data_IF_088142923248
#
_entry.id   IF_088142923248
#
_cell.length_a   1.000
_cell.length_b   1.000
_cell.length_c   1.000
_cell.angle_alpha   90.00
_cell.angle_beta   90.00
_cell.angle_gamma   90.00
#
_symmetry.space_group_name_H-M   'P 1'
#
loop_
_entity.id
_entity.type
_entity.pdbx_description
1 polymer ?
#
# COMPACT_ATOMS: atom_id res chain seq x y z
N UNK A 1 1.15 12.43 51.46
CA UNK A 1 1.55 12.06 52.84
C UNK A 1 0.60 11.03 53.55
N UNK A 2 0.86 9.50 53.71
CA UNK A 2 1.45 8.72 53.03
C UNK A 2 0.74 7.74 52.78
N UNK A 3 0.96 7.24 51.69
CA UNK A 3 1.48 5.39 51.60
C UNK A 3 0.87 4.83 52.59
N UNK A 4 -0.31 3.80 52.18
CA UNK A 4 -0.22 2.67 51.86
C UNK A 4 -0.68 1.59 52.84
N UNK A 5 -0.92 0.21 52.12
CA UNK A 5 -0.85 -1.20 53.25
C UNK A 5 -1.79 -1.53 53.80
N UNK A 6 -3.25 -2.20 53.36
CA UNK A 6 -3.31 -3.05 53.70
C UNK A 6 -3.91 -4.23 52.58
N UNK A 7 -2.83 -4.38 52.35
CA UNK A 7 -2.86 -5.64 51.20
C UNK A 7 -3.24 -6.96 52.22
N UNK A 8 -4.43 -7.42 51.94
CA UNK A 8 -4.61 -9.07 52.41
C UNK A 8 -6.17 -9.04 51.47
N UNK A 9 -6.16 -9.76 49.99
CA UNK A 9 -5.92 -11.42 50.24
C UNK A 9 -7.65 -11.40 50.33
N UNK A 10 -8.34 -11.91 48.89
CA UNK A 10 -9.45 -12.84 48.84
C UNK A 10 -9.39 -12.76 47.69
N UNK A 11 -8.60 -13.94 46.92
CA UNK A 11 -8.91 -14.55 45.29
C UNK A 11 -10.92 -14.70 45.30
N UNK A 12 -11.41 -14.48 44.58
CA UNK A 12 -12.64 -15.15 43.95
C UNK A 12 -12.05 -15.18 42.84
N UNK A 13 -11.79 -15.92 41.94
CA UNK A 13 -11.94 -16.20 40.91
C UNK A 13 -13.29 -16.33 39.77
N UNK A 14 -13.55 -15.28 39.32
CA UNK A 14 -14.70 -15.48 38.63
C UNK A 14 -14.35 -15.66 37.23
N UNK A 15 -14.82 -17.02 36.70
CA UNK A 15 -14.57 -17.41 35.22
C UNK A 15 -15.49 -16.68 33.92
N UNK A 16 -14.57 -16.32 33.13
CA UNK A 16 -15.50 -16.25 31.86
C UNK A 16 -16.09 -15.30 31.28
N UNK A 17 -15.53 -13.38 31.40
CA UNK A 17 -15.53 -13.03 30.46
C UNK A 17 -14.17 -12.16 30.50
N UNK A 18 -14.04 -12.13 29.35
CA UNK A 18 -12.63 -11.24 28.82
C UNK A 18 -13.26 -9.88 28.44
N UNK A 19 -13.49 -9.17 29.74
CA UNK A 19 -13.52 -7.39 28.71
C UNK A 19 -12.08 -7.10 28.54
N UNK A 20 -11.79 -7.72 27.58
CA UNK A 20 -10.73 -6.72 26.45
C UNK A 20 -10.76 -5.44 26.94
N UNK A 21 -10.22 -4.74 28.00
CA UNK A 21 -10.13 -2.99 27.69
C UNK A 21 -8.70 -3.11 26.72
N UNK A 22 -9.18 -2.84 25.78
CA UNK A 22 -8.04 -2.09 24.17
C UNK A 22 -7.53 -1.03 24.46
N UNK A 23 -8.08 -0.53 25.52
CA UNK A 23 -7.53 0.85 25.64
C UNK A 23 -6.00 1.85 25.13
N UNK A 24 -5.35 0.57 24.97
CA UNK A 24 -3.28 0.81 24.70
C UNK A 24 -2.83 0.03 23.58
N UNK A 25 -3.58 -0.96 22.43
CA UNK A 25 -2.32 -0.80 21.71
C UNK A 25 -3.00 -0.44 20.17
N UNK A 26 -3.65 0.90 19.81
CA UNK A 26 -4.43 0.97 19.00
C UNK A 26 -3.28 2.17 18.01
N UNK A 27 -2.71 1.41 16.76
CA UNK A 27 -2.46 2.81 15.97
C UNK A 27 -2.93 4.41 15.46
N UNK A 28 -2.12 4.82 16.22
CA UNK A 28 -3.26 6.51 16.88
C UNK A 28 -2.52 7.27 16.05
N UNK A 29 -1.91 7.34 14.82
CA UNK A 29 -1.84 7.86 13.80
C UNK A 29 -3.04 7.75 12.39
N UNK A 30 -4.05 8.05 12.05
CA UNK A 30 -5.09 8.08 11.09
C UNK A 30 -5.13 9.37 9.94
N UNK A 31 -4.75 8.81 8.87
CA UNK A 31 -5.05 9.70 7.52
C UNK A 31 -6.37 10.35 7.41
N UNK A 32 -6.44 11.16 6.94
CA UNK A 32 -7.87 11.90 6.34
C UNK A 32 -7.60 12.71 5.02
N UNK A 33 -9.07 12.54 4.55
CA UNK A 33 -9.16 13.35 3.08
C UNK A 33 -10.54 14.19 3.62
N UNK A 34 -10.42 15.56 3.11
CA UNK A 34 -11.52 16.08 3.24
C UNK A 34 -12.48 16.22 1.78
N UNK A 35 -13.65 15.91 2.28
CA UNK A 35 -14.92 15.61 1.37
C UNK A 35 -14.78 17.12 0.33
N UNK A 36 -14.74 18.08 0.48
CA UNK A 36 -15.06 19.48 0.22
C UNK A 36 -13.74 19.63 -1.20
N UNK A 37 -12.56 19.92 -0.39
CA UNK A 37 -10.76 20.42 -0.95
C UNK A 37 -10.41 19.84 -1.16
N UNK A 38 -10.44 17.87 -1.17
CA UNK A 38 -9.77 16.87 -0.88
C UNK A 38 -8.25 17.16 -0.71
N UNK A 39 -8.20 18.17 -0.11
CA UNK A 39 -6.62 17.85 1.45
C UNK A 39 -6.63 16.83 1.89
N UNK A 40 -5.75 15.89 2.26
CA UNK A 40 -5.33 15.25 3.22
C UNK A 40 -4.27 15.68 4.58
N UNK A 41 -4.94 15.02 5.45
CA UNK A 41 -3.92 15.42 7.06
C UNK A 41 -3.80 14.27 7.27
N UNK A 42 -2.37 14.11 8.27
CA UNK A 42 -2.32 13.02 9.09
C UNK A 42 -2.67 13.46 10.24
N UNK A 43 -3.36 12.82 11.58
CA UNK A 43 -3.94 13.08 12.85
C UNK A 43 -3.28 12.19 13.78
N UNK A 44 -2.49 12.17 14.81
CA UNK A 44 -2.57 11.74 15.74
C UNK A 44 -3.72 12.33 17.04
N UNK A 45 -4.06 11.06 16.94
CA UNK A 45 -5.64 10.76 18.02
C UNK A 45 -5.14 9.75 18.93
N UNK A 46 -5.57 10.08 20.30
CA UNK A 46 -4.86 9.43 21.48
C UNK A 46 -5.79 9.02 22.59
N UNK A 47 -7.55 9.81 22.25
CA UNK A 47 -8.83 9.53 22.71
C UNK A 47 -9.60 9.84 21.66
N UNK A 48 -10.86 9.07 21.68
CA UNK A 48 -12.09 8.85 20.44
C UNK A 48 -12.83 10.20 20.51
N UNK A 49 -12.46 10.72 21.56
CA UNK A 49 -13.35 12.26 21.44
C UNK A 49 -12.57 13.23 20.54
N UNK A 50 -11.44 13.12 20.81
CA UNK A 50 -10.26 14.16 19.35
C UNK A 50 -10.83 14.01 18.00
N UNK A 51 -11.43 12.86 17.77
CA UNK A 51 -11.88 12.63 16.17
C UNK A 51 -12.92 13.68 15.99
N UNK A 52 -13.80 14.06 17.31
CA UNK A 52 -15.75 15.02 16.99
C UNK A 52 -15.13 16.20 16.20
N UNK A 53 -13.63 16.87 17.11
CA UNK A 53 -13.55 18.25 16.54
C UNK A 53 -12.30 17.85 15.82
N UNK A 54 -12.43 17.35 14.93
CA UNK A 54 -11.07 17.21 13.67
C UNK A 54 -12.16 18.09 12.86
N UNK A 55 -11.00 19.14 11.99
CA UNK A 55 -11.08 20.29 10.74
C UNK A 55 -10.30 20.40 10.31
N UNK A 56 -10.61 20.48 8.38
CA UNK A 56 -9.31 20.27 7.59
C UNK A 56 -8.70 21.67 7.57
N UNK A 57 -7.48 21.18 7.88
CA UNK A 57 -6.31 22.27 7.74
C UNK A 57 -6.47 23.62 6.91
N UNK A 58 -7.04 23.23 5.42
CA UNK A 58 -6.75 23.41 4.36
C UNK A 58 -7.89 24.47 4.60
N UNK A 59 -9.19 23.88 4.93
CA UNK A 59 -10.75 24.89 4.38
C UNK A 59 -11.68 24.68 5.78
N UNK A 60 -11.17 24.32 7.03
CA UNK A 60 -11.75 24.63 7.79
C UNK A 60 -13.13 23.64 8.47
N UNK A 61 -13.50 22.67 6.84
CA UNK A 61 -14.70 22.00 7.32
C UNK A 61 -14.51 21.11 8.38
N UNK A 62 -15.87 20.50 8.30
CA UNK A 62 -15.30 19.23 9.53
C UNK A 62 -15.90 17.81 8.64
N UNK A 63 -16.41 18.00 7.56
CA UNK A 63 -16.55 16.79 6.57
C UNK A 63 -15.45 16.18 6.52
N UNK A 64 -14.52 15.43 6.96
CA UNK A 64 -13.62 14.70 6.84
C UNK A 64 -13.73 12.94 6.74
N UNK A 65 -13.44 12.36 5.64
CA UNK A 65 -13.25 10.76 5.83
C UNK A 65 -11.99 10.09 5.73
N UNK A 66 -12.06 9.55 6.80
CA UNK A 66 -10.71 8.35 7.57
C UNK A 66 -10.15 7.42 6.04
N UNK A 67 -8.79 7.75 5.75
CA UNK A 67 -8.58 7.09 4.39
C UNK A 67 -7.29 6.13 4.75
N UNK A 68 -6.79 5.26 4.15
CA UNK A 68 -5.82 4.17 4.16
C UNK A 68 -5.13 4.99 3.29
N UNK A 69 -3.66 4.85 3.67
CA UNK A 69 -2.44 5.51 2.94
C UNK A 69 -2.27 4.51 1.57
N UNK A 70 -1.63 5.20 0.94
CA UNK A 70 -0.87 4.17 -0.30
C UNK A 70 0.22 3.35 -0.37
N UNK A 71 -0.17 1.98 -0.26
CA UNK A 71 0.53 1.25 -0.42
C UNK A 71 1.12 0.62 -1.68
N UNK A 72 2.71 0.13 -1.44
CA UNK A 72 3.06 -0.46 -2.47
C UNK A 72 3.54 -2.54 -2.01
N UNK A 73 2.99 -3.07 -2.86
CA UNK A 73 3.30 -4.15 -2.38
C UNK A 73 4.19 -5.20 -3.31
N UNK A 74 4.33 -6.11 -3.51
CA UNK A 74 5.05 -6.95 -4.47
C UNK A 74 3.82 -7.47 -5.11
N UNK A 75 3.90 -6.98 -6.77
CA UNK A 75 3.36 -8.14 -7.74
C UNK A 75 4.11 -9.00 -8.43
N UNK A 76 3.68 -10.30 -8.49
CA UNK A 76 4.45 -11.40 -9.39
C UNK A 76 4.52 -11.65 -10.94
N UNK A 77 5.39 -11.67 -11.50
CA UNK A 77 5.33 -11.55 -13.12
C UNK A 77 4.26 -11.97 -13.51
N UNK A 78 3.74 -12.93 -13.60
CA UNK A 78 2.11 -13.37 -13.92
C UNK A 78 0.81 -12.66 -14.04
N UNK A 79 0.94 -11.60 -13.00
CA UNK A 79 -0.20 -10.64 -12.40
C UNK A 79 0.02 -9.41 -12.38
N UNK A 80 1.10 -8.98 -13.05
CA UNK A 80 1.72 -7.98 -13.68
C UNK A 80 1.35 -8.35 -15.20
N UNK A 81 1.49 -9.36 -15.87
CA UNK A 81 0.99 -9.90 -17.38
C UNK A 81 -0.24 -9.77 -17.20
N UNK A 82 -1.32 -10.27 -16.21
CA UNK A 82 -2.51 -10.38 -16.26
C UNK A 82 -3.42 -9.04 -16.01
N UNK A 83 -2.46 -8.15 -15.48
CA UNK A 83 -2.93 -6.42 -15.02
C UNK A 83 -2.50 -5.71 -15.99
N UNK A 84 -1.70 -5.76 -16.89
CA UNK A 84 -1.23 -5.09 -17.76
C UNK A 84 -2.23 -5.14 -19.24
N UNK A 85 -3.02 -3.45 -19.40
CA UNK A 85 -3.90 -3.38 -20.39
C UNK A 85 -2.94 -2.44 -21.46
N UNK A 86 -2.55 -2.99 -22.61
CA UNK A 86 -2.09 -2.15 -24.03
C UNK A 86 -2.82 -1.21 -24.42
N UNK A 87 -4.29 -1.00 -23.99
CA UNK A 87 -5.10 0.05 -24.23
C UNK A 87 -5.08 1.45 -23.74
N UNK A 88 -4.58 1.44 -22.48
CA UNK A 88 -4.57 2.29 -21.14
C UNK A 88 -2.64 3.33 -21.91
N UNK A 89 -3.56 4.25 -21.29
CA UNK A 89 -2.35 5.63 -20.94
C UNK A 89 -1.19 4.82 -20.41
N UNK A 90 0.03 4.99 -20.72
CA UNK A 90 0.95 4.99 -20.10
C UNK A 90 2.28 5.99 -19.91
N UNK A 91 2.40 6.12 -18.93
CA UNK A 91 3.27 8.05 -17.79
C UNK A 91 4.81 7.19 -18.55
N UNK A 92 5.44 8.30 -18.02
CA UNK A 92 7.17 8.46 -18.13
C UNK A 92 7.73 7.20 -17.09
N UNK A 93 6.86 7.03 -16.35
CA UNK A 93 7.92 5.92 -15.02
C UNK A 93 7.88 4.91 -15.77
N UNK A 94 6.65 4.49 -16.84
CA UNK A 94 6.39 2.99 -17.06
C UNK A 94 7.25 2.59 -17.84
N UNK A 95 8.01 3.81 -19.03
CA UNK A 95 8.58 3.64 -19.80
C UNK A 95 10.32 3.66 -19.72
N UNK A 96 10.49 4.24 -18.43
CA UNK A 96 11.82 3.85 -17.72
C UNK A 96 12.14 2.66 -16.64
N UNK A 97 10.82 2.20 -16.56
CA UNK A 97 10.89 0.42 -15.57
C UNK A 97 11.38 -0.79 -16.81
N UNK A 98 12.52 -1.11 -16.46
CA UNK A 98 13.21 -2.04 -17.44
C UNK A 98 12.36 -3.26 -17.01
N UNK A 99 11.47 -3.43 -16.15
CA UNK A 99 10.86 -5.10 -15.89
C UNK A 99 9.93 -4.90 -16.90
N UNK A 100 9.37 -3.53 -17.42
CA UNK A 100 8.25 -3.37 -18.32
C UNK A 100 8.91 -3.59 -20.08
N UNK A 101 10.06 -3.79 -20.27
CA UNK A 101 10.71 -4.54 -21.11
C UNK A 101 9.91 -5.89 -21.35
N UNK A 102 9.39 -5.91 -22.50
CA UNK A 102 9.06 -7.65 -23.48
C UNK A 102 7.68 -7.53 -22.48
N UNK A 103 6.87 -6.67 -21.84
CA UNK A 103 5.18 -6.91 -21.23
C UNK A 103 4.39 -7.00 -21.99
N UNK A 104 4.28 -6.13 -23.10
CA UNK A 104 3.52 -6.31 -24.39
C UNK A 104 3.13 -7.24 -25.50
N UNK A 105 4.56 -7.59 -25.71
CA UNK A 105 5.21 -8.81 -26.15
C UNK A 105 4.53 -10.39 -25.93
N UNK A 106 4.93 -10.12 -24.50
CA UNK A 106 4.43 -11.44 -23.82
C UNK A 106 2.76 -11.29 -23.68
N UNK A 107 2.07 -10.04 -23.28
CA UNK A 107 0.21 -10.20 -23.25
C UNK A 107 0.15 -10.75 -24.70
N UNK A 108 0.73 -9.91 -25.80
CA UNK A 108 -0.19 -10.67 -26.97
C UNK A 108 0.15 -12.05 -27.76
N UNK A 109 1.37 -12.41 -27.17
CA UNK A 109 1.53 -14.31 -27.58
C UNK A 109 0.56 -14.93 -26.54
N UNK A 110 0.58 -14.51 -25.25
CA UNK A 110 -0.44 -15.32 -24.42
C UNK A 110 -1.96 -15.00 -24.77
N UNK A 111 -2.22 -13.63 -24.80
CA UNK A 111 -3.65 -13.60 -26.23
C UNK A 111 -3.77 -14.25 -27.39
N UNK A 112 -2.68 -14.73 -27.90
CA UNK A 112 -2.55 -15.71 -29.25
C UNK A 112 -2.75 -17.18 -28.98
N UNK A 113 -2.57 -17.41 -27.94
CA UNK A 113 -1.67 -18.76 -27.11
C UNK A 113 -0.67 -19.12 -27.87
N UNK A 114 0.23 -18.40 -28.21
CA UNK A 114 1.85 -18.81 -29.07
C UNK A 114 3.07 -18.51 -27.75
N UNK A 115 3.77 -19.51 -27.66
CA UNK A 115 4.35 -19.49 -27.46
C UNK A 115 5.83 -19.16 -27.96
N UNK A 116 6.33 -18.45 -27.16
CA UNK A 116 7.74 -17.65 -27.69
C UNK A 116 8.71 -18.07 -27.60
N UNK A 117 8.85 -19.36 -26.72
CA UNK A 117 9.99 -20.12 -26.41
C UNK A 117 11.59 -19.43 -25.93
N UNK A 118 12.39 -20.44 -25.03
CA UNK A 118 13.61 -19.89 -24.54
C UNK A 118 14.59 -18.67 -24.91
N UNK A 119 15.27 -18.63 -26.16
CA UNK A 119 15.38 -17.49 -26.51
C UNK A 119 15.01 -16.44 -26.41
N UNK A 120 13.35 -16.10 -26.55
CA UNK A 120 12.70 -14.86 -26.13
C UNK A 120 13.03 -14.20 -25.10
N UNK A 121 12.80 -15.30 -23.82
CA UNK A 121 12.53 -15.13 -22.44
C UNK A 121 14.40 -14.66 -22.10
N UNK A 122 15.16 -15.50 -22.58
CA UNK A 122 16.54 -15.00 -22.53
C UNK A 122 16.81 -13.87 -22.38
N UNK A 123 16.63 -13.27 -24.57
CA UNK A 123 17.08 -11.82 -24.50
C UNK A 123 16.10 -10.96 -23.69
N UNK A 124 14.94 -11.14 -23.38
CA UNK A 124 14.38 -10.37 -22.58
C UNK A 124 15.17 -9.63 -21.35
N UNK A 125 15.29 -11.04 -20.38
CA UNK A 125 16.33 -10.83 -19.09
C UNK A 125 17.42 -9.94 -19.62
N UNK A 126 18.25 -10.19 -20.50
CA UNK A 126 19.18 -9.59 -20.66
C UNK A 126 19.12 -8.00 -20.96
N UNK A 127 17.76 -7.78 -21.81
CA UNK A 127 17.50 -6.14 -22.22
C UNK A 127 16.87 -5.99 -20.84
N UNK A 128 16.39 -6.29 -19.78
CA UNK A 128 15.87 -6.00 -18.25
C UNK A 128 16.90 -5.19 -17.74
N UNK A 129 18.54 -6.37 -17.51
CA UNK A 129 19.62 -5.66 -16.83
C UNK A 129 20.01 -5.02 -17.26
N UNK A 130 20.27 -4.93 -18.16
CA UNK A 130 21.28 -4.06 -19.18
C UNK A 130 20.55 -3.64 -20.63
N UNK A 131 19.60 -2.17 -20.28
CA UNK A 131 18.80 -2.04 -21.36
C UNK A 131 19.87 -1.16 -22.48
N UNK A 132 21.39 -0.70 -22.04
CA UNK A 132 22.00 -0.40 -23.20
C UNK A 132 23.10 -1.29 -24.03
N UNK A 133 22.53 -2.55 -23.70
CA UNK A 133 23.19 -3.82 -24.32
C UNK A 133 22.67 -3.72 -26.24
N UNK A 134 21.13 -3.26 -26.36
CA UNK A 134 20.62 -2.72 -27.46
C UNK A 134 21.54 -1.98 -28.81
N UNK A 135 22.51 -1.05 -28.21
CA UNK A 135 22.68 0.31 -28.32
C UNK A 135 23.96 -0.25 -28.90
N UNK A 136 24.95 -0.74 -27.79
CA UNK A 136 26.54 -1.73 -28.20
C UNK A 136 26.49 -2.75 -28.94
N UNK A 137 25.22 -3.44 -29.33
CA UNK A 137 25.53 -4.88 -30.07
C UNK A 137 24.94 -4.37 -31.61
N UNK A 138 24.41 -3.03 -31.63
CA UNK A 138 24.02 -2.75 -32.92
C UNK A 138 25.73 -1.60 -33.98
N UNK A 139 26.66 -1.54 -33.29
CA UNK A 139 27.47 -1.31 -33.50
C UNK A 139 29.04 -2.29 -34.11
#
# INVERSE_FOLDING_TARGET
MLKAIIIKALVRQEPGRLEMNWECLFMPIYEYECTGCRARTQVLIMARDEEEDLHCAACGAKSLKRIISRVAYHVSEGERLSNYDPGSRKDDSFYKDSRNIGLHARKRAAQMGVDLGKGFEEKLEKLRTDPGSVIRDSE
#
